data_IF_581025115511
#
_entry.id   IF_581025115511
#
_cell.length_a   1.000
_cell.length_b   1.000
_cell.length_c   1.000
_cell.angle_alpha   90.00
_cell.angle_beta   90.00
_cell.angle_gamma   90.00
#
_symmetry.space_group_name_H-M   'P 1'
#
loop_
_entity.id
_entity.type
_entity.pdbx_description
1 polymer ?
#
# COMPACT_ATOMS: atom_id res chain seq x y z
N UNK A 1 15.82 15.01 14.42
CA UNK A 1 14.89 13.71 14.29
C UNK A 1 14.76 13.69 12.40
N UNK A 2 15.32 12.62 12.10
CA UNK A 2 15.16 12.52 11.27
C UNK A 2 13.67 12.12 10.57
N UNK A 3 13.02 12.59 9.54
CA UNK A 3 11.50 12.87 9.25
C UNK A 3 11.48 11.09 8.82
N UNK A 4 10.39 10.72 9.15
CA UNK A 4 10.04 9.23 8.66
C UNK A 4 9.91 8.94 7.09
N UNK A 5 9.32 10.11 6.42
CA UNK A 5 9.61 10.09 5.28
C UNK A 5 10.87 10.25 4.68
N UNK A 6 11.80 10.41 5.05
CA UNK A 6 12.88 10.55 4.14
C UNK A 6 13.86 8.99 4.56
N UNK A 7 13.04 8.53 5.35
CA UNK A 7 13.61 6.91 5.46
C UNK A 7 12.79 5.71 5.41
N UNK A 8 11.93 5.65 4.78
CA UNK A 8 10.25 4.63 5.25
C UNK A 8 10.27 3.85 5.32
N UNK A 9 11.45 2.35 4.76
CA UNK A 9 11.59 1.50 5.29
C UNK A 9 12.46 1.02 6.63
N UNK A 10 13.50 1.93 7.05
CA UNK A 10 14.10 2.46 8.10
C UNK A 10 12.94 2.70 9.09
N UNK A 11 12.48 3.75 9.08
CA UNK A 11 11.46 4.34 9.68
C UNK A 11 10.40 2.59 10.15
N UNK A 12 9.97 1.79 9.25
CA UNK A 12 9.14 0.19 9.42
C UNK A 12 9.95 -0.21 10.88
N UNK A 13 10.91 -0.47 10.14
CA UNK A 13 11.93 -1.59 11.11
C UNK A 13 11.85 -0.76 12.39
N UNK A 14 12.46 0.69 12.22
CA UNK A 14 12.09 1.25 14.24
C UNK A 14 10.90 1.26 14.73
N UNK A 15 9.95 0.79 14.10
CA UNK A 15 8.34 0.96 14.14
C UNK A 15 7.89 2.19 14.45
N UNK A 16 8.30 3.30 14.04
CA UNK A 16 8.17 4.88 13.90
C UNK A 16 7.67 5.34 12.58
N UNK A 17 7.26 4.60 11.69
CA UNK A 17 6.57 5.08 10.33
C UNK A 17 5.15 5.08 10.97
N UNK A 18 4.09 5.78 11.16
CA UNK A 18 2.74 5.90 11.05
C UNK A 18 2.15 5.06 10.08
N UNK A 19 2.21 4.84 9.18
CA UNK A 19 1.51 4.08 7.94
C UNK A 19 1.80 3.41 8.14
N UNK A 20 2.65 2.36 9.06
CA UNK A 20 2.97 1.15 8.86
C UNK A 20 1.70 0.36 9.48
N UNK A 21 1.07 -1.06 8.50
CA UNK A 21 -0.09 -1.57 8.93
C UNK A 21 0.82 -2.74 9.47
N UNK A 22 1.57 -3.76 8.81
CA UNK A 22 2.07 -4.88 9.46
C UNK A 22 3.56 -5.24 8.79
N UNK A 23 4.61 -6.18 9.44
CA UNK A 23 5.91 -6.49 8.65
C UNK A 23 5.32 -7.95 8.13
N UNK A 24 4.95 -7.93 6.83
CA UNK A 24 4.81 -9.36 5.99
C UNK A 24 6.84 -9.78 5.57
N UNK A 25 6.43 -11.22 5.18
CA UNK A 25 7.41 -12.20 4.52
C UNK A 25 8.41 -11.36 3.37
N UNK A 26 8.00 -10.37 2.64
CA UNK A 26 8.74 -10.06 1.73
C UNK A 26 9.19 -8.41 1.71
N UNK A 27 8.30 -7.66 2.92
CA UNK A 27 8.66 -6.11 3.41
C UNK A 27 7.28 -6.09 4.15
N UNK A 28 7.44 -4.62 4.23
CA UNK A 28 6.45 -3.94 4.97
C UNK A 28 5.06 -2.99 4.33
N UNK A 29 4.38 -3.93 4.85
CA UNK A 29 2.52 -3.18 4.19
C UNK A 29 2.43 -1.69 5.15
N UNK A 30 1.90 -0.83 3.92
CA UNK A 30 1.91 0.66 4.79
C UNK A 30 0.22 1.15 3.89
N UNK A 31 0.10 1.83 5.22
CA UNK A 31 -1.13 2.46 4.46
C UNK A 31 -0.91 3.60 3.67
N UNK A 32 -1.05 4.50 2.40
CA UNK A 32 -0.64 5.31 1.82
C UNK A 32 -0.78 6.69 2.29
N UNK A 33 -0.20 7.58 1.80
CA UNK A 33 0.24 9.32 2.83
C UNK A 33 -1.23 10.03 2.47
N UNK A 34 -1.84 9.36 1.47
CA UNK A 34 -3.27 10.36 0.54
C UNK A 34 -4.74 9.04 0.74
N UNK A 35 -5.44 9.37 1.11
CA UNK A 35 -6.95 8.88 0.86
C UNK A 35 -7.47 9.78 -0.10
N UNK A 36 -7.22 9.96 -0.93
CA UNK A 36 -8.53 10.24 -1.85
C UNK A 36 -9.07 8.93 -2.55
N UNK A 37 -8.41 8.41 -2.85
CA UNK A 37 -9.11 6.67 -2.82
C UNK A 37 -9.08 5.88 -1.64
N UNK A 38 -10.07 5.85 -0.86
CA UNK A 38 -9.89 5.45 0.45
C UNK A 38 -9.25 3.38 0.87
N UNK A 39 -8.33 3.23 1.49
CA UNK A 39 -7.68 1.75 1.31
C UNK A 39 -6.38 1.72 0.76
N UNK A 40 -6.14 3.15 -0.10
CA UNK A 40 -4.73 2.88 -0.98
C UNK A 40 -3.37 2.26 -0.27
N UNK A 41 -3.31 1.42 -0.34
CA UNK A 41 -1.61 0.90 0.95
C UNK A 41 -0.65 0.34 -0.34
N UNK A 42 0.54 0.57 0.16
CA UNK A 42 1.78 -0.24 -0.46
C UNK A 42 2.50 -1.32 -0.03
N UNK A 43 3.16 -2.03 -0.88
CA UNK A 43 4.23 -2.56 -0.13
C UNK A 43 5.52 -2.33 -0.45
N UNK A 44 6.18 -2.19 0.08
CA UNK A 44 7.76 -1.68 0.70
C UNK A 44 8.84 -2.55 0.81
N UNK A 45 9.20 -3.46 -0.61
CA UNK A 45 9.94 -4.58 -0.56
C UNK A 45 11.08 -4.85 0.81
N UNK A 46 11.33 -5.31 1.34
CA UNK A 46 12.90 -5.35 2.33
C UNK A 46 13.34 -7.03 2.60
N UNK A 47 14.30 -7.08 2.28
CA UNK A 47 15.39 -6.06 1.94
C UNK A 47 15.53 -5.17 1.13
N UNK A 48 15.85 -4.23 1.05
CA UNK A 48 15.74 -2.79 0.21
C UNK A 48 16.50 -3.69 -1.24
N UNK A 49 15.91 -3.82 -2.58
CA UNK A 49 16.38 -4.38 -3.65
C UNK A 49 15.61 -2.60 -5.02
N UNK A 50 16.18 -2.46 -5.77
CA UNK A 50 15.73 -1.84 -6.96
C UNK A 50 14.78 -2.25 -8.33
N UNK A 51 14.79 -3.57 -7.55
CA UNK A 51 13.74 -4.20 -8.88
C UNK A 51 12.86 -5.86 -8.68
N UNK A 52 12.34 -6.15 -8.96
CA UNK A 52 11.53 -7.44 -8.58
C UNK A 52 12.41 -8.33 -9.64
N UNK A 53 13.49 -7.81 -10.43
CA UNK A 53 14.37 -8.62 -11.17
C UNK A 53 15.65 -8.99 -10.43
N UNK A 54 16.13 -8.34 -8.92
CA UNK A 54 17.14 -8.36 -8.59
C UNK A 54 16.78 -9.64 -7.32
N UNK A 55 15.96 -10.08 -7.21
CA UNK A 55 14.60 -10.77 -6.64
C UNK A 55 15.61 -12.07 -7.03
N UNK A 56 15.41 -13.74 -6.07
CA UNK A 56 15.39 -14.86 -6.26
C UNK A 56 14.21 -15.23 -6.92
N UNK A 57 13.49 -16.12 -7.84
CA UNK A 57 12.35 -16.61 -8.12
C UNK A 57 11.24 -16.96 -7.26
N UNK A 58 11.81 -17.81 -5.89
CA UNK A 58 11.24 -17.54 -4.61
C UNK A 58 10.59 -16.26 -3.74
N UNK A 59 11.44 -15.60 -3.84
CA UNK A 59 11.22 -14.05 -3.10
C UNK A 59 10.50 -13.19 -4.02
N UNK A 60 10.23 -13.13 -5.33
CA UNK A 60 9.36 -12.46 -6.75
C UNK A 60 8.10 -13.30 -6.08
N UNK A 61 7.61 -14.92 -6.42
CA UNK A 61 6.35 -15.62 -5.34
C UNK A 61 6.23 -15.22 -4.35
N UNK A 62 7.17 -14.50 -3.51
CA UNK A 62 6.28 -14.26 -2.34
C UNK A 62 6.18 -12.84 -2.28
N UNK A 63 6.66 -12.01 -2.56
CA UNK A 63 6.51 -10.63 -2.83
C UNK A 63 4.82 -10.26 -3.81
N UNK A 64 4.93 -11.68 -4.64
CA UNK A 64 3.42 -10.76 -5.78
C UNK A 64 2.26 -11.28 -4.91
N UNK A 65 2.42 -12.74 -4.06
CA UNK A 65 1.64 -12.97 -3.56
C UNK A 65 1.40 -12.01 -1.95
N UNK A 66 2.17 -11.62 -1.17
CA UNK A 66 1.99 -10.66 -0.62
C UNK A 66 1.28 -9.03 -1.31
N UNK A 67 1.55 -9.17 -1.94
CA UNK A 67 0.86 -7.62 -2.30
C UNK A 67 -0.06 -8.00 -2.75
N UNK A 68 -1.12 -9.41 -3.17
CA UNK A 68 -1.99 -9.35 -3.45
C UNK A 68 -2.97 -9.91 -1.93
N UNK A 69 -2.26 -10.40 -1.18
CA UNK A 69 -2.98 -10.55 0.45
C UNK A 69 -3.16 -9.03 0.91
N UNK A 70 -2.49 -7.85 0.83
CA UNK A 70 -2.86 -6.29 1.43
C UNK A 70 -4.23 -6.27 0.47
N UNK A 71 -4.29 -6.87 -1.00
CA UNK A 71 -5.50 -6.18 -1.89
C UNK A 71 -6.52 -7.22 -1.30
N UNK A 72 -6.23 -8.24 -0.74
CA UNK A 72 -7.49 -8.92 -0.49
C UNK A 72 -7.99 -8.19 1.08
N UNK A 73 -6.90 -7.69 1.87
CA UNK A 73 -7.51 -6.57 3.18
C UNK A 73 -8.47 -5.41 2.51
N UNK A 74 -8.23 -4.77 1.90
CA UNK A 74 -8.40 -3.66 0.83
C UNK A 74 -10.12 -4.33 0.47
N UNK A 75 -10.11 -5.22 -0.47
CA UNK A 75 -11.21 -5.69 -1.05
C UNK A 75 -12.69 -6.61 0.55
N UNK A 76 -11.74 -6.50 1.20
CA UNK A 76 -12.71 -6.68 2.47
C UNK A 76 -13.30 -5.94 3.44
N UNK A 77 -12.59 -4.66 3.36
CA UNK A 77 -12.74 -3.90 3.96
C UNK A 77 -13.23 -2.08 3.94
N UNK A 78 -13.29 -2.25 1.76
CA UNK A 78 -13.10 -1.24 1.56
C UNK A 78 -14.56 -1.56 0.18
N UNK A 79 -15.02 -2.39 0.25
CA UNK A 79 -15.36 -3.21 -1.01
C UNK A 79 -15.36 -2.37 -2.55
N UNK A 80 -14.09 -2.20 -3.00
CA UNK A 80 -13.94 -1.86 -4.14
C UNK A 80 -14.35 -2.35 -5.41
N UNK A 81 -14.71 -1.44 -6.50
CA UNK A 81 -14.96 -2.40 -7.82
C UNK A 81 -13.83 -2.95 -8.36
N UNK A 82 -12.67 -2.77 -8.10
CA UNK A 82 -11.62 -3.06 -8.66
C UNK A 82 -10.04 -2.66 -7.45
N UNK A 83 -8.87 -3.39 -7.67
CA UNK A 83 -7.72 -3.18 -7.38
C UNK A 83 -6.84 -2.63 -8.52
N UNK A 84 -6.25 -1.76 -8.41
CA UNK A 84 -5.23 -1.51 -8.97
C UNK A 84 -3.51 -2.11 -8.88
N UNK A 85 -2.75 -1.97 -9.79
CA UNK A 85 -1.24 -2.43 -8.79
C UNK A 85 -0.55 -1.98 -10.00
N UNK A 86 0.52 -1.29 -9.29
CA UNK A 86 1.71 -0.31 -9.95
C UNK A 86 3.08 -0.35 -9.38
N UNK A 87 3.89 -0.84 -10.00
CA UNK A 87 5.27 -1.22 -9.32
C UNK A 87 6.25 -0.68 -10.51
N UNK A 88 6.36 0.82 -10.41
CA UNK A 88 7.07 1.61 -11.16
C UNK A 88 8.50 1.84 -10.92
N UNK A 89 8.90 2.48 -9.94
CA UNK A 89 10.14 2.11 -9.20
C UNK A 89 10.93 3.99 -9.87
N UNK A 90 10.07 4.85 -10.43
CA UNK A 90 10.23 5.80 -11.45
C UNK A 90 11.03 7.22 -10.62
N UNK A 91 10.47 7.34 -9.30
CA UNK A 91 10.83 8.52 -8.45
C UNK A 91 11.35 8.21 -7.45
N UNK A 92 11.14 6.61 -6.67
CA UNK A 92 11.37 6.17 -5.08
C UNK A 92 11.80 4.86 -6.08
N UNK A 93 13.75 4.87 -5.95
CA UNK A 93 14.14 3.64 -7.08
C UNK A 93 14.68 2.34 -5.73
N UNK A 94 13.49 2.14 -5.03
CA UNK A 94 13.40 1.26 -3.63
C UNK A 94 12.51 0.11 -4.76
N UNK A 95 12.23 -1.03 -4.59
CA UNK A 95 11.02 -2.12 -4.66
C UNK A 95 9.81 -1.39 -3.89
N UNK A 96 8.85 -1.24 -4.54
CA UNK A 96 7.57 -1.10 -3.98
C UNK A 96 6.47 -1.00 -4.85
N UNK A 97 5.39 -1.94 -4.59
CA UNK A 97 4.12 -1.94 -5.34
C UNK A 97 2.75 -0.74 -4.58
N UNK A 98 2.71 -0.65 -5.74
CA UNK A 98 1.19 0.89 -4.93
C UNK A 98 -0.17 0.22 -5.49
N UNK A 99 -1.32 0.25 -4.20
CA UNK A 99 -1.95 -0.94 -4.47
C UNK A 99 -3.35 -0.21 -4.36
N UNK A 100 -4.30 0.24 -5.58
CA UNK A 100 -5.02 1.50 -5.17
C UNK A 100 -6.79 0.74 -5.49
N UNK A 101 -7.24 0.87 -4.42
CA UNK A 101 -8.92 0.76 -4.51
C UNK A 101 -9.15 1.60 -5.74
N UNK A 102 -10.33 0.96 -6.51
CA UNK A 102 -10.75 2.29 -7.67
C UNK A 102 -12.40 1.75 -7.52
N UNK A 103 -13.22 3.00 -7.27
CA UNK A 103 -14.43 2.86 -6.81
C UNK A 103 -15.33 3.21 -8.09
N UNK A 104 -16.68 2.83 -8.16
CA UNK A 104 -17.90 3.03 -8.93
C UNK A 104 -17.99 4.37 -8.70
N UNK A 105 -18.38 4.96 -7.42
CA UNK A 105 -18.75 6.00 -7.35
C UNK A 105 -17.64 7.31 -8.39
N UNK A 106 -16.55 7.20 -8.46
CA UNK A 106 -15.47 7.88 -9.53
C UNK A 106 -16.23 8.27 -10.74
N UNK A 107 -16.05 9.29 -11.54
CA UNK A 107 -16.60 10.15 -12.49
C UNK A 107 -16.02 8.97 -13.85
N UNK A 108 -16.73 9.08 -14.95
CA UNK A 108 -16.49 8.32 -16.03
C UNK A 108 -15.32 8.78 -16.36
N UNK A 109 -14.98 10.08 -16.37
CA UNK A 109 -13.22 11.11 -17.29
C UNK A 109 -12.57 9.98 -16.52
N UNK A 110 -12.50 9.84 -15.44
CA UNK A 110 -11.08 9.12 -14.34
C UNK A 110 -11.33 7.70 -14.23
N UNK A 111 -12.58 6.87 -14.22
CA UNK A 111 -13.07 5.69 -13.82
C UNK A 111 -12.17 4.63 -14.44
N UNK A 112 -12.24 4.73 -15.73
CA UNK A 112 -11.38 3.84 -17.06
C UNK A 112 -10.00 4.12 -16.81
N UNK A 113 -9.24 5.24 -16.78
CA UNK A 113 -7.70 5.65 -16.27
C UNK A 113 -7.23 5.44 -14.76
N UNK A 114 -5.73 4.98 -14.70
CA UNK A 114 -5.17 5.35 -13.55
C UNK A 114 -5.27 6.32 -13.36
N UNK A 115 -5.10 6.01 -11.80
CA UNK A 115 -5.20 7.25 -10.77
C UNK A 115 -4.62 8.78 -11.14
N UNK A 116 -3.06 8.35 -11.65
CA UNK A 116 -2.73 9.55 -11.77
C UNK A 116 -2.88 10.47 -13.51
N UNK A 117 -4.41 10.43 -13.50
CA UNK A 117 -4.91 11.20 -14.58
C UNK A 117 -5.41 12.17 -13.90
N UNK A 118 -6.02 11.98 -12.42
CA UNK A 118 -6.72 13.10 -11.50
C UNK A 118 -5.60 13.98 -11.49
N UNK A 119 -6.24 15.38 -11.69
CA UNK A 119 -5.64 16.55 -10.93
C UNK A 119 -4.57 16.45 -9.58
N UNK A 120 -3.12 16.58 -9.67
CA UNK A 120 -2.83 16.54 -8.74
C UNK A 120 -3.40 17.07 -7.15
N UNK A 121 -3.92 18.63 -7.67
CA UNK A 121 -4.27 18.82 -6.31
C UNK A 121 -5.39 18.36 -5.84
N UNK A 122 -6.23 17.55 -6.73
CA UNK A 122 -7.19 16.88 -6.16
C UNK A 122 -6.67 15.40 -5.16
N UNK A 123 -5.83 14.85 -5.89
CA UNK A 123 -5.29 13.58 -5.35
C UNK A 123 -4.66 13.73 -4.14
N UNK A 124 -3.55 14.77 -4.00
CA UNK A 124 -2.72 15.06 -2.83
C UNK A 124 -3.00 16.19 -1.96
N UNK A 125 -4.44 16.55 -2.35
CA UNK A 125 -5.48 17.31 -1.24
C UNK A 125 -4.99 17.03 0.71
N UNK A 126 -4.74 18.71 1.06
CA UNK A 126 -4.40 18.20 2.60
C UNK A 126 -5.68 17.55 3.31
N UNK A 127 -7.13 17.63 2.90
CA UNK A 127 -7.90 16.80 3.26
C UNK A 127 -7.91 14.90 3.04
N UNK A 128 -6.76 14.53 2.41
CA UNK A 128 -6.69 13.05 1.93
C UNK A 128 -5.70 13.02 3.06
N UNK A 129 -4.97 13.52 3.63
CA UNK A 129 -3.36 13.36 4.04
C UNK A 129 -3.70 12.52 5.57
N UNK A 130 -3.29 11.37 5.49
CA UNK A 130 -3.09 10.00 6.88
C UNK A 130 -2.96 11.01 7.80
N UNK A 131 -3.71 10.70 8.56
CA UNK A 131 -3.60 10.86 9.94
C UNK A 131 -4.41 9.94 10.74
N UNK A 132 -4.21 9.65 12.38
CA UNK A 132 -4.55 9.41 12.90
C UNK A 132 -5.82 9.24 13.81
N UNK A 133 -6.38 10.16 13.45
CA UNK A 133 -7.61 10.97 14.13
C UNK A 133 -8.87 10.74 12.77
N UNK A 134 -8.11 11.26 11.51
CA UNK A 134 -9.11 10.98 10.74
C UNK A 134 -9.36 9.12 10.09
N UNK A 135 -7.95 8.95 9.89
CA UNK A 135 -7.93 7.54 9.24
C UNK A 135 -7.21 6.27 9.88
N UNK A 136 -7.46 6.72 11.34
CA UNK A 136 -7.05 5.50 12.00
C UNK A 136 -7.68 4.41 11.98
N UNK A 137 -9.07 4.83 12.27
CA UNK A 137 -9.78 3.23 11.99
C UNK A 137 -10.18 2.56 10.77
N UNK A 138 -10.26 2.98 9.74
CA UNK A 138 -9.41 2.59 8.91
C UNK A 138 -8.31 1.56 8.44
N UNK A 139 -7.07 2.48 8.99
CA UNK A 139 -6.20 1.29 9.28
C UNK A 139 -5.76 0.32 10.21
N UNK A 140 -6.73 0.41 11.37
CA UNK A 140 -6.92 -0.77 12.34
C UNK A 140 -8.06 -1.82 11.17
N UNK A 141 -8.57 -1.76 10.87
CA UNK A 141 -9.82 -2.32 10.06
C UNK A 141 -8.55 -3.12 8.69
N UNK A 142 -8.19 -2.55 8.20
CA UNK A 142 -7.32 -3.14 7.29
C UNK A 142 -6.24 -3.69 8.15
N UNK A 143 -5.35 -3.51 9.21
CA UNK A 143 -4.72 -4.54 9.91
C UNK A 143 -5.11 -5.34 10.16
N UNK A 144 -6.11 -5.60 10.71
CA UNK A 144 -7.25 -6.57 11.54
C UNK A 144 -7.68 -7.56 10.19
N UNK A 145 -7.79 -7.18 9.38
CA UNK A 145 -8.47 -8.20 8.15
C UNK A 145 -7.18 -8.82 7.60
N UNK A 146 -5.70 -8.22 7.14
CA UNK A 146 -4.52 -8.64 6.86
C UNK A 146 -4.24 -9.64 7.63
N UNK A 147 -3.92 -9.04 9.19
CA UNK A 147 -3.60 -10.39 10.14
C UNK A 147 -3.98 -11.46 10.06
N UNK A 148 -5.46 -11.73 9.77
CA UNK A 148 -5.95 -12.90 9.56
C UNK A 148 -5.71 -13.22 8.34
N UNK A 149 -6.05 -12.93 7.44
CA UNK A 149 -5.63 -13.31 5.68
C UNK A 149 -4.32 -14.06 6.03
N UNK A 150 -3.18 -13.40 6.37
CA UNK A 150 -1.21 -13.46 6.39
C UNK A 150 -1.52 -15.00 7.01
N UNK A 151 -2.22 -14.94 8.30
CA UNK A 151 -2.32 -15.77 9.08
C UNK A 151 -2.45 -17.37 8.53
N UNK A 152 -3.37 -17.00 7.64
CA UNK A 152 -4.45 -18.30 7.09
C UNK A 152 -3.31 -18.57 5.53
N UNK A 153 -2.88 -17.62 4.92
CA UNK A 153 -1.95 -17.76 3.75
C UNK A 153 -0.49 -18.32 3.97
N UNK A 154 -0.07 -17.84 5.07
CA UNK A 154 1.15 -18.42 5.12
C UNK A 154 1.35 -19.64 6.31
N UNK A 155 0.06 -20.06 6.50
CA UNK A 155 -0.23 -21.54 7.05
C UNK A 155 -0.83 -22.57 6.38
N UNK A 156 -0.88 -22.07 4.92
CA UNK A 156 -1.40 -23.22 4.22
C UNK A 156 -0.31 -23.89 3.51
#
# INVERSE_FOLDING_TARGET
MKNWKDDRIGSCERRENPTLLLKMKSGFAVIGDHQFLPGYCLLLGYPKVSSLNELSLEARQQYLLDTTLIADAIIKVCSPLRINYSTLMNLDHYLHTHIEARYDWETDKYKSKPSWYYPREQRFGNEYEFNEQKYGDLKRKIIDALAAIMKEAYNA
#
